data_IF_568315317339
#
_entry.id   IF_568315317339
#
_cell.length_a   1.000
_cell.length_b   1.000
_cell.length_c   1.000
_cell.angle_alpha   90.00
_cell.angle_beta   90.00
_cell.angle_gamma   90.00
#
_symmetry.space_group_name_H-M   'P 1'
#
loop_
_entity.id
_entity.type
_entity.pdbx_description
1 polymer ?
#
# COMPACT_ATOMS: atom_id res chain seq x y z
N UNK A 1 -26.03 -9.47 -9.78
CA UNK A 1 -25.28 -8.78 -10.60
C UNK A 1 -24.65 -8.87 -9.47
N UNK A 2 -23.04 -8.94 -9.73
CA UNK A 2 -21.97 -8.64 -8.65
C UNK A 2 -20.99 -7.61 -9.28
N UNK A 3 -20.35 -7.04 -8.51
CA UNK A 3 -19.17 -6.20 -8.91
C UNK A 3 -17.97 -6.15 -7.59
N UNK A 4 -16.95 -6.85 -8.24
CA UNK A 4 -15.96 -7.12 -7.51
C UNK A 4 -14.27 -6.97 -8.57
N UNK A 5 -13.48 -6.82 -7.20
CA UNK A 5 -12.27 -6.97 -7.70
C UNK A 5 -11.59 -8.20 -8.49
N UNK A 6 -10.63 -8.35 -9.33
CA UNK A 6 -10.36 -9.32 -9.56
C UNK A 6 -8.81 -9.18 -9.78
N UNK A 7 -8.23 -10.27 -8.98
CA UNK A 7 -6.50 -9.75 -8.78
C UNK A 7 -6.29 -10.56 -10.04
N UNK A 8 -4.88 -10.18 -10.90
CA UNK A 8 -3.97 -11.13 -11.65
C UNK A 8 -3.10 -11.45 -11.16
N UNK A 9 -2.39 -10.92 -10.27
CA UNK A 9 -1.40 -11.47 -9.55
C UNK A 9 -1.50 -11.02 -7.99
N UNK A 10 0.37 -10.71 -7.69
CA UNK A 10 0.55 -10.41 -6.12
C UNK A 10 0.54 -9.28 -6.09
N UNK A 11 -0.23 -8.47 -6.62
CA UNK A 11 -0.01 -6.55 -6.88
C UNK A 11 -1.24 -6.23 -7.07
N UNK A 12 -2.10 -5.35 -6.28
CA UNK A 12 -3.36 -5.28 -5.91
C UNK A 12 -3.54 -3.52 -7.40
N UNK A 13 -2.78 -3.08 -8.08
CA UNK A 13 -2.47 -2.65 -9.05
C UNK A 13 -2.58 -3.42 -10.50
N UNK A 14 -2.53 -4.64 -10.19
CA UNK A 14 -2.66 -5.79 -11.61
C UNK A 14 -4.07 -6.06 -11.39
N UNK A 15 -4.75 -5.61 -10.49
CA UNK A 15 -6.29 -5.97 -10.78
C UNK A 15 -7.29 -5.50 -11.17
N UNK A 16 -8.39 -5.71 -11.83
CA UNK A 16 -9.22 -5.09 -12.68
C UNK A 16 -10.72 -5.23 -11.62
N UNK A 17 -11.12 -4.02 -11.91
CA UNK A 17 -13.23 -4.14 -11.69
C UNK A 17 -13.58 -4.73 -12.28
N UNK A 18 -14.18 -5.92 -12.06
CA UNK A 18 -15.30 -6.66 -12.97
C UNK A 18 -17.19 -6.83 -12.62
N UNK A 19 -17.96 -7.14 -13.51
CA UNK A 19 -19.09 -7.31 -13.01
C UNK A 19 -19.17 -8.47 -13.10
N UNK A 20 -20.19 -9.29 -13.07
CA UNK A 20 -20.47 -10.42 -13.23
C UNK A 20 -22.10 -10.73 -13.21
N UNK A 21 -22.89 -11.43 -14.01
CA UNK A 21 -24.28 -11.53 -14.21
C UNK A 21 -24.29 -12.97 -12.97
N UNK A 22 -24.93 -13.06 -12.45
CA UNK A 22 -25.76 -13.96 -11.22
C UNK A 22 -26.62 -15.36 -12.25
N UNK A 23 -27.38 -14.10 -13.23
CA UNK A 23 -28.42 -15.08 -13.85
C UNK A 23 -27.39 -15.93 -14.83
N UNK A 24 -26.63 -16.15 -15.59
CA UNK A 24 -26.24 -16.72 -16.70
C UNK A 24 -24.57 -16.95 -16.55
N UNK A 25 -23.50 -16.22 -15.46
CA UNK A 25 -22.63 -16.07 -15.26
C UNK A 25 -21.38 -15.18 -16.11
N UNK A 26 -21.81 -14.89 -17.13
CA UNK A 26 -20.97 -14.13 -17.57
C UNK A 26 -20.47 -12.75 -17.22
N UNK A 27 -19.37 -12.86 -17.12
CA UNK A 27 -18.30 -11.78 -17.02
C UNK A 27 -17.88 -10.61 -17.76
N UNK A 28 -17.61 -9.28 -17.46
CA UNK A 28 -17.07 -8.13 -18.15
C UNK A 28 -16.07 -7.28 -17.80
N UNK A 29 -14.86 -7.17 -17.83
CA UNK A 29 -14.03 -6.35 -17.31
C UNK A 29 -14.77 -4.98 -17.10
N UNK A 30 -14.61 -3.94 -16.45
CA UNK A 30 -15.35 -2.47 -16.80
C UNK A 30 -14.43 -1.37 -16.60
N UNK A 31 -13.30 -2.07 -15.99
CA UNK A 31 -12.01 -0.94 -15.40
C UNK A 31 -10.76 -1.89 -15.16
N UNK A 32 -9.83 -1.49 -16.35
CA UNK A 32 -8.37 -2.28 -16.20
C UNK A 32 -7.54 -1.54 -15.05
N UNK A 33 -6.92 -2.17 -14.39
CA UNK A 33 -6.00 -1.48 -13.36
C UNK A 33 -6.86 -0.88 -11.65
N UNK A 34 -8.29 -1.19 -12.00
CA UNK A 34 -9.22 -0.84 -10.96
C UNK A 34 -9.20 -1.52 -9.58
N UNK A 35 -9.77 -1.06 -8.73
CA UNK A 35 -10.04 -1.72 -7.72
C UNK A 35 -10.84 -1.21 -6.59
N UNK A 36 -11.60 -1.88 -5.66
CA UNK A 36 -12.69 -1.51 -4.82
C UNK A 36 -14.07 -0.77 -5.44
N UNK A 37 -14.24 -1.34 -6.70
CA UNK A 37 -15.44 -1.16 -7.72
C UNK A 37 -16.55 -1.02 -6.89
N UNK A 38 -17.22 0.30 -6.87
CA UNK A 38 -18.53 0.58 -6.32
C UNK A 38 -20.03 1.16 -7.11
N UNK A 39 -20.75 0.61 -6.95
CA UNK A 39 -22.05 1.13 -7.90
C UNK A 39 -22.47 2.75 -6.61
N UNK A 40 -22.86 3.84 -7.48
CA UNK A 40 -23.26 5.06 -6.85
C UNK A 40 -24.73 4.90 -7.38
N UNK A 41 -25.58 5.44 -6.96
CA UNK A 41 -27.30 5.77 -7.57
C UNK A 41 -27.53 6.85 -8.57
N UNK A 42 -26.13 7.74 -8.34
CA UNK A 42 -25.92 8.59 -9.47
C UNK A 42 -25.71 8.18 -10.74
N UNK A 43 -25.83 6.54 -11.10
CA UNK A 43 -25.25 6.57 -12.29
C UNK A 43 -23.41 6.24 -12.80
N UNK A 44 -22.66 6.23 -11.40
CA UNK A 44 -21.72 6.33 -11.28
C UNK A 44 -20.81 4.93 -10.77
N UNK A 45 -19.89 4.87 -11.39
CA UNK A 45 -19.11 3.31 -11.19
C UNK A 45 -17.79 4.45 -10.07
N UNK A 46 -17.16 4.34 -8.79
CA UNK A 46 -16.60 4.99 -8.81
C UNK A 46 -15.82 4.11 -7.68
N UNK A 47 -14.44 4.04 -8.22
CA UNK A 47 -13.01 3.25 -8.15
C UNK A 47 -11.49 3.62 -7.96
N UNK A 48 -11.17 3.04 -6.86
CA UNK A 48 -9.64 3.19 -6.50
C UNK A 48 -9.21 3.12 -8.02
N UNK A 49 -7.60 3.69 -8.08
CA UNK A 49 -6.94 3.47 -9.10
C UNK A 49 -5.32 4.15 -8.86
N UNK A 50 -4.13 3.82 -8.95
CA UNK A 50 -3.27 4.49 -8.37
C UNK A 50 -3.09 5.74 -7.31
N UNK A 51 -3.69 5.28 -6.39
CA UNK A 51 -4.12 5.93 -4.62
C UNK A 51 -5.11 7.06 -5.07
N UNK A 52 -5.73 7.39 -5.92
CA UNK A 52 -6.77 7.82 -6.25
C UNK A 52 -8.32 7.33 -7.00
N UNK A 53 -9.04 8.01 -5.98
CA UNK A 53 -10.54 7.67 -6.41
C UNK A 53 -11.33 8.23 -7.43
N UNK A 54 -11.43 7.52 -8.43
CA UNK A 54 -12.30 8.12 -9.93
C UNK A 54 -13.60 7.52 -9.56
N UNK A 55 -14.57 8.00 -10.40
CA UNK A 55 -15.97 8.09 -10.78
C UNK A 55 -16.09 8.03 -12.40
N UNK A 56 -16.47 7.44 -13.13
CA UNK A 56 -16.94 7.07 -14.59
C UNK A 56 -18.70 7.07 -14.74
N UNK A 57 -19.37 7.35 -15.58
CA UNK A 57 -20.74 6.81 -15.93
C UNK A 57 -20.94 4.94 -16.39
N UNK A 58 -21.67 4.94 -15.33
CA UNK A 58 -22.09 3.22 -15.36
C UNK A 58 -23.17 3.23 -15.73
N UNK A 59 -23.51 2.71 -16.83
CA UNK A 59 -25.08 1.96 -16.71
C UNK A 59 -24.92 0.73 -16.29
N UNK A 60 -26.10 0.04 -15.38
CA UNK A 60 -26.64 -0.99 -14.58
C UNK A 60 -26.81 -1.63 -16.03
N UNK A 61 -27.68 -1.37 -16.67
CA UNK A 61 -28.47 -2.61 -17.44
C UNK A 61 -27.49 -3.17 -18.39
N UNK A 62 -27.02 -1.98 -19.08
CA UNK A 62 -26.05 -2.40 -20.14
C UNK A 62 -24.86 -2.93 -19.94
N UNK A 63 -24.37 -2.75 -18.89
CA UNK A 63 -23.07 -3.03 -18.21
C UNK A 63 -21.90 -2.48 -18.86
N UNK A 64 -21.86 -1.35 -19.12
CA UNK A 64 -21.13 -0.09 -19.81
C UNK A 64 -20.36 0.99 -19.20
N UNK A 65 -19.72 0.99 -19.33
CA UNK A 65 -19.31 2.89 -19.08
C UNK A 65 -18.61 3.62 -19.66
N UNK A 66 -18.83 4.65 -20.06
CA UNK A 66 -18.98 6.00 -20.41
C UNK A 66 -18.39 7.08 -20.21
N UNK A 67 -18.05 8.25 -20.99
CA UNK A 67 -17.16 9.30 -21.35
C UNK A 67 -15.85 8.92 -20.50
N UNK A 68 -15.29 10.20 -20.01
CA UNK A 68 -13.83 9.97 -19.22
C UNK A 68 -13.62 9.73 -17.83
N UNK A 69 -13.30 8.92 -16.88
CA UNK A 69 -13.52 8.89 -15.59
C UNK A 69 -12.61 9.92 -14.95
N UNK A 70 -13.28 10.56 -14.10
CA UNK A 70 -12.86 11.94 -13.22
C UNK A 70 -12.40 11.51 -11.83
N UNK A 71 -11.25 12.07 -11.53
CA UNK A 71 -10.47 11.66 -9.81
C UNK A 71 -11.62 12.50 -9.40
N UNK A 72 -12.10 12.05 -8.27
CA UNK A 72 -13.46 12.83 -7.15
C UNK A 72 -12.38 12.83 -5.84
N UNK A 73 -12.06 12.06 -5.61
CA UNK A 73 -10.93 12.20 -3.85
C UNK A 73 -9.76 11.44 -4.03
N UNK A 74 -8.63 11.89 -3.08
CA UNK A 74 -7.07 11.59 -2.95
C UNK A 74 -7.02 11.36 -1.76
N UNK A 75 -5.83 10.81 -1.53
CA UNK A 75 -5.13 10.54 0.25
C UNK A 75 -6.39 9.79 1.00
N UNK A 76 -6.75 8.62 0.10
CA UNK A 76 -7.94 7.80 0.67
C UNK A 76 -6.94 6.55 1.12
N UNK A 77 -6.56 6.52 2.76
CA UNK A 77 -6.23 5.19 3.07
C UNK A 77 -6.74 3.88 2.21
N UNK A 78 -5.58 3.13 1.95
CA UNK A 78 -5.74 1.84 1.41
C UNK A 78 -4.87 0.86 1.97
N UNK A 79 -5.23 -0.31 2.02
CA UNK A 79 -4.87 -1.43 2.82
C UNK A 79 -3.58 -2.35 1.76
N UNK A 80 -2.87 -1.86 2.49
CA UNK A 80 -1.57 -2.45 0.82
C UNK A 80 -0.93 -3.97 1.80
N UNK A 81 -0.86 -3.97 3.03
CA UNK A 81 0.18 -4.88 3.41
C UNK A 81 -0.36 -6.23 2.86
N UNK A 82 0.52 -7.23 3.13
CA UNK A 82 0.58 -8.77 2.63
C UNK A 82 -0.87 -9.23 3.74
N UNK A 83 -2.01 -9.62 2.91
CA UNK A 83 -2.65 -10.12 3.62
C UNK A 83 -3.71 -9.42 3.57
N UNK A 84 -3.97 -8.13 3.37
CA UNK A 84 -5.15 -6.99 3.50
C UNK A 84 -5.85 -7.49 2.26
N UNK A 85 -6.88 -6.73 2.01
CA UNK A 85 -8.07 -6.70 1.02
C UNK A 85 -7.67 -5.88 -0.48
N UNK A 86 -6.91 -4.68 -0.09
CA UNK A 86 -6.28 -3.97 -0.95
C UNK A 86 -6.99 -3.07 -1.46
N UNK A 87 -8.26 -2.88 -0.48
CA UNK A 87 -9.25 -1.75 -0.67
C UNK A 87 -8.98 -0.61 -0.40
N UNK A 88 -9.90 0.40 -1.32
CA UNK A 88 -9.58 1.67 -0.33
C UNK A 88 -10.81 2.35 1.12
N UNK A 89 -10.02 2.58 1.98
CA UNK A 89 -11.32 2.98 3.76
C UNK A 89 -12.04 4.22 2.97
N UNK A 90 -13.05 3.83 2.03
CA UNK A 90 -14.02 4.80 1.76
C UNK A 90 -15.51 4.13 1.91
N UNK A 91 -16.93 4.52 2.04
CA UNK A 91 -18.09 4.26 1.86
C UNK A 91 -18.96 5.94 0.82
N UNK A 92 -19.45 5.20 0.49
CA UNK A 92 -20.60 5.87 -0.31
C UNK A 92 -22.23 5.75 0.03
N UNK A 93 -22.89 6.51 0.46
CA UNK A 93 -24.55 6.54 0.30
C UNK A 93 -25.00 6.43 -0.27
N UNK A 94 -26.43 6.67 -0.07
CA UNK A 94 -27.53 5.97 -1.90
C UNK A 94 -27.73 7.86 -2.52
N UNK A 95 -27.39 8.62 -1.23
CA UNK A 95 -27.54 10.10 -1.52
C UNK A 95 -26.23 10.54 -2.11
N UNK A 96 -25.35 10.08 -2.22
CA UNK A 96 -23.94 10.56 -2.54
C UNK A 96 -22.90 10.91 -2.07
N UNK A 97 -23.27 11.15 -0.40
CA UNK A 97 -22.32 11.50 0.68
C UNK A 97 -21.09 10.63 0.58
N UNK A 98 -20.23 10.85 1.20
CA UNK A 98 -18.92 10.15 0.70
C UNK A 98 -17.99 10.08 2.51
N UNK A 99 -18.16 8.81 3.19
CA UNK A 99 -16.82 8.99 4.45
C UNK A 99 -16.17 8.45 3.70
N UNK A 100 -14.73 8.99 4.21
CA UNK A 100 -13.51 8.03 3.96
C UNK A 100 -12.58 8.39 5.44
N UNK A 101 -11.32 7.25 5.11
CA UNK A 101 -10.97 7.29 6.04
C UNK A 101 -9.04 8.25 5.33
N UNK A 102 -9.03 9.47 5.71
CA UNK A 102 -7.70 10.12 5.28
C UNK A 102 -6.32 8.96 5.41
N UNK A 103 -5.47 8.92 4.59
CA UNK A 103 -4.30 8.44 4.08
C UNK A 103 -3.41 8.21 5.29
N UNK A 104 -3.02 9.73 5.97
CA UNK A 104 -2.46 9.87 7.27
C UNK A 104 -2.80 9.23 8.56
N UNK A 105 -4.20 8.64 8.54
CA UNK A 105 -4.43 8.09 9.97
C UNK A 105 -4.52 6.81 9.91
N UNK A 106 -4.25 6.27 8.49
CA UNK A 106 -3.86 5.23 8.32
C UNK A 106 -2.82 4.56 8.96
N UNK A 107 -1.86 5.21 8.75
CA UNK A 107 -0.16 4.73 9.41
C UNK A 107 -0.67 4.73 11.03
N UNK A 108 0.42 3.51 10.79
CA UNK A 108 0.02 3.21 12.29
C UNK A 108 1.93 3.57 12.90
N UNK A 109 1.88 4.96 13.37
CA UNK A 109 2.86 5.42 13.68
C UNK A 109 3.54 4.88 14.85
N UNK A 110 5.02 4.25 14.56
CA UNK A 110 5.53 3.76 15.65
C UNK A 110 7.27 4.44 15.94
N UNK A 111 7.24 4.82 17.32
CA UNK A 111 8.69 5.23 17.70
C UNK A 111 9.71 4.27 17.92
N UNK A 112 10.87 4.52 17.66
CA UNK A 112 12.57 3.41 18.19
C UNK A 112 12.35 3.99 19.17
N UNK A 113 12.80 2.78 19.94
CA UNK A 113 12.93 2.93 21.77
C UNK A 113 14.03 1.38 22.19
N UNK A 114 14.77 2.52 22.50
CA UNK A 114 15.85 1.48 23.30
C UNK A 114 14.98 0.32 24.32
N UNK A 115 15.32 -0.94 24.80
CA UNK A 115 14.96 -1.20 26.16
C UNK A 115 16.24 -2.23 26.30
N UNK A 116 16.64 -1.79 27.72
CA UNK A 116 17.74 -2.48 28.49
C UNK A 116 16.97 -3.64 29.18
N UNK A 117 17.94 -4.55 29.79
CA UNK A 117 17.50 -5.93 30.42
C UNK A 117 16.40 -5.67 31.44
N UNK A 118 16.37 -4.69 31.97
CA UNK A 118 15.64 -4.09 33.15
C UNK A 118 14.25 -3.75 32.87
N UNK A 119 14.08 -4.20 31.48
CA UNK A 119 13.02 -3.55 30.68
C UNK A 119 12.66 -1.87 30.75
N UNK A 120 13.86 -0.94 31.27
CA UNK A 120 13.54 0.68 30.66
C UNK A 120 13.71 0.58 29.48
N UNK A 121 12.89 2.04 29.15
CA UNK A 121 12.38 1.97 27.77
C UNK A 121 13.24 3.67 27.12
N UNK A 122 14.03 3.65 26.48
CA UNK A 122 14.70 4.81 25.92
C UNK A 122 14.39 5.09 24.45
N UNK A 123 13.75 6.61 24.29
CA UNK A 123 13.40 6.86 22.92
C UNK A 123 14.51 7.52 22.04
N UNK A 124 14.55 6.60 20.59
CA UNK A 124 15.51 6.82 19.91
C UNK A 124 14.79 8.54 19.69
N UNK A 125 15.70 9.19 18.92
CA UNK A 125 15.61 10.76 18.51
C UNK A 125 14.75 10.74 17.15
N UNK A 126 14.61 9.60 16.65
CA UNK A 126 13.83 9.49 15.40
C UNK A 126 12.41 9.60 15.43
N UNK A 127 12.13 10.74 14.38
CA UNK A 127 10.68 10.82 14.22
C UNK A 127 9.70 9.61 14.17
N UNK A 128 8.55 9.60 14.83
CA UNK A 128 7.31 8.70 14.64
C UNK A 128 7.16 8.32 13.02
N UNK A 129 7.01 7.13 12.70
CA UNK A 129 6.77 6.98 11.28
C UNK A 129 6.26 5.30 11.31
N UNK A 130 5.61 4.73 9.95
CA UNK A 130 5.55 3.54 9.89
C UNK A 130 6.73 1.99 9.90
N UNK A 131 7.40 2.19 10.87
CA UNK A 131 8.55 1.61 11.04
C UNK A 131 8.21 0.19 11.13
N UNK A 132 9.06 -0.41 10.83
CA UNK A 132 8.57 -2.44 10.51
C UNK A 132 10.02 -2.95 10.69
N UNK A 133 10.11 -3.96 11.40
CA UNK A 133 11.28 -5.07 10.95
C UNK A 133 12.21 -4.54 11.15
N UNK A 134 13.05 -3.95 12.55
CA UNK A 134 14.28 -3.11 12.68
C UNK A 134 14.96 -4.44 13.08
N UNK A 135 16.40 -4.45 12.16
CA UNK A 135 17.71 -5.18 12.17
C UNK A 135 18.87 -4.24 12.45
N UNK A 136 19.42 -3.99 13.72
CA UNK A 136 21.06 -4.04 13.52
C UNK A 136 21.84 -4.49 12.51
N UNK A 137 22.61 -3.54 12.25
CA UNK A 137 24.30 -3.88 11.46
C UNK A 137 24.89 -4.68 12.70
N UNK A 138 25.94 -5.58 12.40
CA UNK A 138 26.90 -6.00 13.13
C UNK A 138 27.84 -5.64 14.38
N UNK A 139 28.50 -4.32 14.03
CA UNK A 139 28.61 -3.28 14.57
C UNK A 139 27.61 -2.64 15.66
N UNK A 140 26.56 -2.25 15.34
CA UNK A 140 25.62 -1.96 16.20
C UNK A 140 25.61 -0.79 15.90
N UNK A 141 26.25 -0.10 15.01
CA UNK A 141 25.76 1.65 14.85
C UNK A 141 24.92 2.14 14.25
N UNK A 142 23.65 1.01 13.39
CA UNK A 142 23.07 1.37 12.12
C UNK A 142 21.63 0.03 12.67
N UNK A 143 20.36 0.93 12.09
CA UNK A 143 19.63 -0.17 12.02
C UNK A 143 19.02 -0.03 10.64
N UNK A 144 18.29 -0.94 9.96
CA UNK A 144 17.66 -1.12 9.11
C UNK A 144 16.19 -1.31 9.02
N UNK A 145 15.58 -0.55 8.44
CA UNK A 145 14.26 -0.42 8.93
C UNK A 145 13.17 -0.05 7.46
N UNK A 146 12.53 -1.25 7.49
CA UNK A 146 11.32 -0.87 6.39
C UNK A 146 9.97 -0.45 6.69
N UNK A 147 10.11 1.01 5.92
CA UNK A 147 9.28 1.89 5.76
C UNK A 147 7.95 1.95 5.21
N UNK A 148 7.22 2.20 5.82
CA UNK A 148 5.57 2.17 5.08
C UNK A 148 4.76 3.18 5.33
N UNK A 149 5.49 4.01 4.79
CA UNK A 149 4.37 5.88 4.64
C UNK A 149 3.77 5.46 3.33
N UNK A 150 4.11 6.58 2.77
CA UNK A 150 3.53 7.18 1.55
C UNK A 150 4.06 5.71 0.43
N UNK A 151 5.37 5.70 0.27
CA UNK A 151 6.16 4.44 -0.50
C UNK A 151 6.75 3.48 0.53
N UNK A 152 6.42 2.12 0.24
CA UNK A 152 7.46 0.84 0.63
C UNK A 152 9.00 1.06 0.44
N UNK A 153 9.47 1.29 1.23
CA UNK A 153 11.05 1.62 1.48
C UNK A 153 12.03 1.37 2.22
N UNK A 154 13.02 0.52 2.30
CA UNK A 154 14.20 0.40 2.73
C UNK A 154 14.93 1.77 3.53
N UNK A 155 15.04 1.60 4.53
CA UNK A 155 15.86 3.17 5.22
C UNK A 155 17.19 2.49 6.50
N UNK A 156 17.90 3.19 6.48
CA UNK A 156 19.08 3.23 7.68
C UNK A 156 18.85 3.92 8.45
N UNK A 157 18.95 3.77 10.04
CA UNK A 157 19.33 5.21 10.82
C UNK A 157 20.43 4.55 11.30
N UNK A 158 20.92 5.81 11.50
CA UNK A 158 22.50 5.89 11.77
C UNK A 158 22.56 6.13 13.57
N UNK A 159 22.55 5.41 14.42
CA UNK A 159 22.48 5.82 15.98
C UNK A 159 23.83 6.44 16.36
N UNK A 160 24.46 6.65 16.04
CA UNK A 160 25.85 7.44 16.04
C UNK A 160 25.37 9.19 15.87
N UNK A 161 25.01 9.29 14.44
CA UNK A 161 24.61 10.52 14.39
C UNK A 161 23.21 11.26 13.73
N UNK A 162 22.23 10.07 14.51
CA UNK A 162 20.86 10.22 14.43
C UNK A 162 20.04 10.52 13.13
N UNK A 163 20.68 10.03 12.18
CA UNK A 163 20.40 10.43 10.81
C UNK A 163 19.80 9.32 9.96
N UNK A 164 18.48 9.08 9.42
CA UNK A 164 17.55 8.49 8.52
C UNK A 164 17.81 8.35 7.16
N UNK A 165 18.85 7.54 6.69
CA UNK A 165 19.03 7.18 5.29
C UNK A 165 18.12 6.76 4.09
N UNK A 166 17.65 6.57 2.99
CA UNK A 166 16.89 6.10 2.23
C UNK A 166 18.33 4.93 1.88
N UNK A 167 17.98 3.76 1.86
CA UNK A 167 18.78 2.48 0.85
C UNK A 167 18.00 2.18 -0.59
N UNK A 168 16.60 2.07 -0.14
CA UNK A 168 16.01 1.20 -1.85
C UNK A 168 15.65 2.86 -2.66
N UNK A 169 16.13 2.76 -3.92
CA UNK A 169 15.92 3.41 -5.01
C UNK A 169 14.99 2.61 -6.12
N UNK A 170 13.79 3.60 -6.60
CA UNK A 170 12.50 3.10 -7.09
C UNK A 170 11.20 2.82 -7.02
N UNK A 171 10.50 2.04 -7.22
CA UNK A 171 9.27 0.99 -6.88
C UNK A 171 9.71 -0.45 -6.43
N UNK A 172 9.49 -0.38 -5.15
CA UNK A 172 10.14 -1.83 -4.00
C UNK A 172 8.74 -1.98 -3.29
N UNK A 173 8.09 -3.34 -3.55
CA UNK A 173 7.10 -3.21 -2.71
C UNK A 173 7.54 -3.27 -0.67
N UNK A 174 8.63 -3.37 -0.93
CA UNK A 174 9.17 -2.79 0.55
C UNK A 174 9.13 -4.94 1.06
N UNK A 175 9.60 -4.72 2.37
CA UNK A 175 9.93 -6.05 3.11
C UNK A 175 11.03 -6.40 3.67
N UNK A 176 10.92 -7.47 4.52
CA UNK A 176 11.83 -7.28 6.03
C UNK A 176 13.19 -7.24 4.94
N UNK A 177 14.15 -6.35 5.49
CA UNK A 177 15.50 -6.08 5.04
C UNK A 177 16.75 -6.31 6.23
N UNK A 178 17.89 -7.34 5.92
CA UNK A 178 19.09 -7.38 6.98
C UNK A 178 20.27 -6.97 6.24
N UNK A 179 21.26 -6.63 7.08
CA UNK A 179 22.27 -6.87 7.19
C UNK A 179 23.06 -7.54 6.33
N UNK A 180 24.22 -7.80 5.60
CA UNK A 180 25.21 -8.91 5.14
C UNK A 180 25.84 -8.83 6.59
N UNK A 181 27.06 -10.04 6.33
CA UNK A 181 28.03 -10.13 7.36
C UNK A 181 29.27 -8.99 7.64
N UNK A 182 29.43 -8.52 6.15
CA UNK A 182 30.23 -7.23 6.55
C UNK A 182 30.02 -5.70 7.09
N UNK A 183 28.43 -5.99 7.06
CA UNK A 183 27.78 -4.61 7.27
C UNK A 183 27.77 -3.52 6.26
N UNK A 184 28.27 -3.62 4.93
CA UNK A 184 28.65 -2.44 4.06
C UNK A 184 27.29 -2.85 3.15
N UNK A 185 26.57 -3.69 3.18
CA UNK A 185 25.17 -3.85 2.20
C UNK A 185 24.10 -4.23 3.08
N UNK A 186 23.05 -3.90 2.57
CA UNK A 186 21.78 -4.53 2.83
C UNK A 186 21.20 -5.51 2.06
N UNK A 187 20.55 -6.54 2.37
CA UNK A 187 20.06 -7.42 1.66
C UNK A 187 18.26 -7.27 1.73
N UNK A 188 17.67 -7.50 0.59
CA UNK A 188 16.11 -7.16 0.83
C UNK A 188 15.41 -8.14 -0.55
N UNK A 189 13.96 -8.51 -0.53
CA UNK A 189 13.49 -9.27 -1.16
C UNK A 189 12.18 -8.01 -2.07
N UNK A 190 12.81 -7.32 -2.95
CA UNK A 190 11.79 -6.55 -3.62
C UNK A 190 11.03 -7.45 -4.64
N UNK A 191 9.87 -7.33 -4.57
CA UNK A 191 8.90 -7.52 -5.69
C UNK A 191 9.05 -6.81 -6.56
N UNK A 192 9.45 -7.22 -8.03
CA UNK A 192 9.62 -6.87 -9.51
C UNK A 192 8.29 -7.28 -10.59
N UNK A 193 8.00 -6.93 -10.38
CA UNK A 193 6.84 -7.80 -11.85
C UNK A 193 5.83 -9.19 -11.08
N UNK A 194 6.14 -9.07 -9.87
CA UNK A 194 5.83 -10.72 -9.24
C UNK A 194 6.51 -11.37 -8.67
N UNK A 195 7.99 -11.04 -9.26
CA UNK A 195 8.95 -11.99 -8.75
C UNK A 195 9.69 -11.57 -7.73
N UNK A 196 9.84 -12.08 -6.29
CA UNK A 196 10.71 -11.67 -5.52
C UNK A 196 11.67 -12.39 -5.44
N UNK A 197 12.96 -11.87 -5.56
CA UNK A 197 14.61 -11.86 -5.75
C UNK A 197 15.51 -11.68 -4.37
N UNK A 198 16.32 -12.06 -3.97
CA UNK A 198 17.16 -11.35 -3.23
C UNK A 198 18.26 -10.01 -3.64
N UNK A 199 18.00 -9.10 -3.23
CA UNK A 199 18.52 -8.17 -3.90
C UNK A 199 20.02 -7.70 -2.39
N UNK A 200 20.93 -6.99 -3.05
CA UNK A 200 22.01 -6.45 -2.29
C UNK A 200 22.21 -5.16 -2.89
N UNK A 201 21.99 -3.87 -1.99
CA UNK A 201 22.55 -2.55 -2.26
C UNK A 201 23.29 -2.40 -0.83
N UNK A 202 24.60 -1.77 -1.48
CA UNK A 202 25.74 -0.78 -0.34
C UNK A 202 25.52 0.60 -0.36
#
# INVERSE_FOLDING_TARGET
>A
QVLFTLTKGAHWNQSDVVVQSLANGERRVLIEGGIDGRYASSGHLVYGKDGVIHAVKFDPVSLQVSGTATPVLDGVAQQTSAGAWGGFAYSISDEGTVVFLPAEYAAIRRSLVWIDRAGREERLAAEPRAYQYPRFSRDGQRVVLDMRDQQNDIWSWDLVRATLTRVTQGRYAGGPAIWNDAGDAVIFGPDVDGIINLHAQS
#
